data_IF_165805814040
#
_entry.id   IF_165805814040
#
_cell.length_a   1.000
_cell.length_b   1.000
_cell.length_c   1.000
_cell.angle_alpha   90.00
_cell.angle_beta   90.00
_cell.angle_gamma   90.00
#
_symmetry.space_group_name_H-M   'P 1'
#
loop_
_entity.id
_entity.type
_entity.pdbx_description
1 polymer ?
#
# COMPACT_ATOMS: atom_id res chain seq x y z
N UNK A 1 29.65 30.85 0.74
CA UNK A 1 29.40 29.84 -0.22
C UNK A 1 28.44 29.50 0.49
N UNK A 2 26.88 29.80 0.20
CA UNK A 2 25.78 29.12 0.49
C UNK A 2 25.83 27.79 0.37
N UNK A 3 25.78 26.60 1.22
CA UNK A 3 25.08 25.06 1.03
C UNK A 3 23.93 25.08 0.62
N UNK A 4 23.87 24.73 -0.51
CA UNK A 4 22.27 24.06 -1.35
C UNK A 4 22.22 23.07 -0.29
N UNK A 5 21.10 23.13 -0.03
CA UNK A 5 20.29 21.97 0.96
C UNK A 5 19.28 20.96 -0.20
N UNK A 6 20.06 19.97 -0.51
CA UNK A 6 19.85 18.72 -1.52
C UNK A 6 18.52 18.04 -1.03
N UNK A 7 17.52 18.29 -1.20
CA UNK A 7 16.32 17.17 -0.37
C UNK A 7 16.71 15.70 -0.73
N UNK A 8 16.75 14.73 0.54
CA UNK A 8 16.46 13.65 0.10
C UNK A 8 15.11 12.96 0.04
N UNK A 9 15.48 12.08 -1.36
CA UNK A 9 14.13 11.80 -1.77
C UNK A 9 14.09 10.14 -1.22
N UNK A 10 14.91 9.35 -0.77
CA UNK A 10 15.19 7.95 -0.76
C UNK A 10 14.46 7.88 0.62
N UNK A 11 13.69 6.78 0.99
CA UNK A 11 12.60 6.57 1.93
C UNK A 11 13.68 5.86 2.89
N UNK A 12 13.08 6.49 4.14
CA UNK A 12 13.77 5.55 5.31
C UNK A 12 13.63 3.71 5.20
N UNK A 13 14.29 3.19 6.33
CA UNK A 13 13.94 1.79 6.02
C UNK A 13 12.76 1.61 6.32
N UNK A 14 12.50 2.22 7.55
CA UNK A 14 10.80 2.34 7.80
C UNK A 14 9.79 2.33 7.03
N UNK A 15 9.95 3.73 6.32
CA UNK A 15 9.08 3.60 5.19
C UNK A 15 9.01 2.79 4.13
N UNK A 16 10.24 2.32 3.43
CA UNK A 16 10.74 1.33 3.24
C UNK A 16 9.41 -0.19 3.23
N UNK A 17 10.16 -0.64 4.75
CA UNK A 17 8.90 -1.78 5.07
C UNK A 17 7.35 -1.46 5.09
N UNK A 18 6.82 -0.68 5.46
CA UNK A 18 5.45 0.09 5.14
C UNK A 18 4.99 -0.72 3.98
N UNK A 19 6.21 0.13 2.62
CA UNK A 19 5.41 0.42 1.54
C UNK A 19 5.31 -0.89 0.93
N UNK A 20 6.51 -1.72 0.94
CA UNK A 20 6.39 -3.04 0.85
C UNK A 20 5.47 -4.09 1.22
N UNK A 21 4.88 -4.09 2.49
CA UNK A 21 4.18 -4.79 3.26
C UNK A 21 2.82 -4.57 2.57
N UNK A 22 2.35 -2.71 2.63
CA UNK A 22 0.79 -2.92 1.78
C UNK A 22 1.29 -3.23 0.09
N UNK A 23 2.14 -3.46 -0.75
CA UNK A 23 2.29 -3.90 -1.60
C UNK A 23 2.14 -5.25 -1.82
N UNK A 24 2.78 -6.05 -1.15
CA UNK A 24 2.01 -7.38 -0.55
C UNK A 24 0.77 -7.95 -0.52
N UNK A 25 0.23 -6.70 0.62
CA UNK A 25 -1.31 -7.28 0.83
C UNK A 25 -1.74 -6.90 -0.62
N UNK A 26 -1.52 -6.02 -1.48
CA UNK A 26 -2.07 -5.18 -2.33
C UNK A 26 -2.21 -6.80 -3.53
N UNK A 27 -1.10 -7.25 -3.54
CA UNK A 27 -1.44 -8.50 -4.60
C UNK A 27 -1.90 -9.67 -4.09
N UNK A 28 -1.40 -10.05 -2.69
CA UNK A 28 -2.49 -11.37 -2.31
C UNK A 28 -3.99 -11.24 -1.71
N UNK A 29 -4.63 -10.05 -1.11
CA UNK A 29 -5.96 -9.93 -0.89
C UNK A 29 -6.72 -8.97 -1.92
N UNK A 30 -6.12 -7.84 -2.24
CA UNK A 30 -6.97 -7.19 -3.29
C UNK A 30 -6.73 -7.44 -4.97
N UNK A 31 -5.87 -8.33 -5.51
CA UNK A 31 -5.50 -7.98 -6.65
C UNK A 31 -6.63 -8.96 -7.44
N UNK A 32 -6.37 -9.75 -6.49
CA UNK A 32 -7.47 -11.28 -7.08
C UNK A 32 -8.79 -11.25 -8.02
N UNK A 33 -9.29 -10.43 -6.97
CA UNK A 33 -10.45 -10.03 -7.04
C UNK A 33 -11.32 -8.51 -7.67
N UNK A 34 -10.29 -8.22 -7.60
CA UNK A 34 -10.55 -6.20 -7.91
C UNK A 34 -11.20 -6.51 -9.33
N UNK A 35 -10.86 -7.10 -10.58
CA UNK A 35 -11.95 -6.94 -11.74
C UNK A 35 -13.80 -7.33 -11.41
N UNK A 36 -13.88 -8.68 -10.80
CA UNK A 36 -15.20 -8.68 -9.95
C UNK A 36 -15.66 -7.78 -9.38
N UNK A 37 -15.27 -7.50 -8.59
CA UNK A 37 -15.53 -6.30 -7.35
C UNK A 37 -15.39 -5.00 -8.34
N UNK A 38 -14.97 -4.49 -9.59
CA UNK A 38 -15.42 -3.51 -9.77
C UNK A 38 -16.64 -3.54 -10.74
N UNK A 39 -16.74 -4.57 -11.21
CA UNK A 39 -17.64 -4.68 -12.33
C UNK A 39 -18.89 -5.20 -11.61
N UNK A 40 -18.81 -5.53 -10.26
CA UNK A 40 -20.19 -5.61 -9.84
C UNK A 40 -20.28 -4.10 -8.66
N UNK A 41 -19.85 -3.23 -8.93
CA UNK A 41 -19.66 -2.18 -8.06
C UNK A 41 -19.56 -2.46 -6.32
N UNK A 42 -18.99 -3.66 -6.16
CA UNK A 42 -18.91 -4.29 -4.88
C UNK A 42 -18.00 -3.63 -4.17
N UNK A 43 -18.24 -3.26 -2.67
CA UNK A 43 -17.46 -2.58 -1.76
C UNK A 43 -16.50 -4.17 -0.80
N UNK A 44 -15.51 -4.03 -1.08
CA UNK A 44 -14.60 -5.35 -0.38
C UNK A 44 -14.91 -5.02 0.97
N UNK A 45 -15.79 -5.54 2.08
CA UNK A 45 -15.76 -5.09 3.31
C UNK A 45 -14.49 -6.42 3.63
N UNK A 46 -14.51 -7.75 3.18
CA UNK A 46 -13.67 -8.57 4.00
C UNK A 46 -12.19 -8.56 3.44
N UNK A 47 -11.44 -7.41 2.26
CA UNK A 47 -10.33 -6.91 2.65
C UNK A 47 -10.23 -5.93 3.57
N UNK A 48 -11.47 -5.04 3.53
CA UNK A 48 -10.99 -3.99 4.54
C UNK A 48 -10.53 -4.50 6.08
N UNK A 49 -11.47 -5.60 6.46
CA UNK A 49 -10.90 -5.76 7.63
C UNK A 49 -9.40 -6.60 7.74
N UNK A 50 -9.37 -7.54 6.81
CA UNK A 50 -8.09 -7.92 6.85
C UNK A 50 -7.17 -6.72 6.59
N UNK A 51 -6.99 -5.80 6.24
CA UNK A 51 -6.17 -4.51 6.19
C UNK A 51 -6.03 -4.14 7.64
N UNK A 52 -7.26 -4.14 8.21
CA UNK A 52 -6.99 -3.02 9.60
C UNK A 52 -6.76 -3.96 10.32
N UNK A 53 -6.06 -5.33 10.20
CA UNK A 53 -5.74 -6.57 11.22
C UNK A 53 -4.21 -6.33 11.09
N UNK A 54 -3.74 -5.79 9.75
CA UNK A 54 -2.21 -5.55 9.87
C UNK A 54 -1.52 -4.60 10.53
N UNK A 55 -2.29 -4.22 11.46
CA UNK A 55 -1.55 -2.81 12.29
C UNK A 55 -3.25 -2.48 13.50
#
# INVERSE_FOLDING_TARGET
MEKEEKVDFELTKEQSMFRDMAKEFGLREVLPSTRERDREERFPHEIMKKMAAQG
#
